data_IF_416312987610
#
_entry.id   IF_416312987610
#
_cell.length_a   1.000
_cell.length_b   1.000
_cell.length_c   1.000
_cell.angle_alpha   90.00
_cell.angle_beta   90.00
_cell.angle_gamma   90.00
#
_symmetry.space_group_name_H-M   'P 1'
#
loop_
_entity.id
_entity.type
_entity.pdbx_description
1 polymer ?
#
# COMPACT_ATOMS: atom_id res chain seq x y z
N UNK A 1 6.04 -30.40 0.01
CA UNK A 1 6.41 -28.58 0.33
C UNK A 1 7.29 -28.59 1.07
N UNK A 2 8.81 -28.21 1.12
CA UNK A 2 10.04 -28.19 1.60
C UNK A 2 9.57 -26.77 2.43
N UNK A 3 9.33 -26.68 3.81
CA UNK A 3 9.31 -25.40 4.69
C UNK A 3 10.44 -24.54 4.57
N UNK A 4 10.36 -23.21 4.28
CA UNK A 4 11.85 -22.24 4.01
C UNK A 4 12.13 -22.38 5.51
N UNK A 5 13.50 -22.23 5.87
CA UNK A 5 13.98 -22.22 7.16
C UNK A 5 14.29 -20.18 6.98
N UNK A 6 14.91 -19.93 7.93
CA UNK A 6 15.12 -18.66 8.07
C UNK A 6 16.72 -18.51 7.60
N UNK A 7 17.39 -19.30 7.26
CA UNK A 7 18.67 -19.28 6.59
C UNK A 7 18.29 -18.86 5.07
N UNK A 8 17.59 -19.49 4.53
CA UNK A 8 16.97 -19.89 3.06
C UNK A 8 16.46 -17.99 2.69
N UNK A 9 16.07 -17.61 3.79
CA UNK A 9 15.39 -16.30 3.58
C UNK A 9 16.71 -15.02 3.56
N UNK A 10 17.40 -15.31 4.53
CA UNK A 10 18.31 -14.19 4.29
C UNK A 10 19.31 -14.69 3.05
N UNK A 11 19.41 -15.92 2.97
CA UNK A 11 20.27 -16.07 1.40
C UNK A 11 19.50 -15.37 0.05
N UNK A 12 18.27 -15.31 0.01
CA UNK A 12 17.38 -14.71 -0.87
C UNK A 12 17.33 -12.98 -0.74
N UNK A 13 17.47 -12.59 0.54
CA UNK A 13 17.39 -11.52 0.54
C UNK A 13 18.50 -10.42 0.08
N UNK A 14 19.77 -11.67 0.23
CA UNK A 14 21.42 -11.06 0.17
C UNK A 14 21.15 -10.94 -1.46
N UNK A 15 20.72 -11.85 -2.15
CA UNK A 15 20.90 -12.07 -3.79
C UNK A 15 19.91 -11.48 -4.55
N UNK A 16 19.09 -10.66 -3.53
CA UNK A 16 18.54 -9.34 -4.70
C UNK A 16 19.08 -8.20 -4.59
N UNK A 17 19.05 -7.94 -5.98
CA UNK A 17 19.54 -6.24 -6.33
C UNK A 17 19.23 -5.86 -5.49
N UNK A 18 20.77 -5.15 -5.26
CA UNK A 18 20.47 -4.03 -4.39
C UNK A 18 19.37 -2.45 -4.87
N UNK A 19 18.33 -2.83 -4.28
CA UNK A 19 17.45 -1.63 -4.52
C UNK A 19 17.73 -0.71 -3.40
N UNK A 20 18.32 0.62 -3.93
CA UNK A 20 18.40 1.65 -3.15
C UNK A 20 17.03 2.04 -2.23
N UNK A 21 16.98 1.74 -1.33
CA UNK A 21 15.55 1.98 -0.37
C UNK A 21 16.09 3.14 -0.08
N UNK A 22 14.93 3.90 -0.47
CA UNK A 22 14.15 5.45 -0.25
C UNK A 22 14.16 5.55 1.63
N UNK A 23 13.97 6.44 2.17
CA UNK A 23 14.39 6.34 3.49
C UNK A 23 12.96 6.14 3.78
N UNK A 24 12.69 4.87 4.67
CA UNK A 24 11.56 4.34 5.20
C UNK A 24 12.02 4.65 6.90
N UNK A 25 10.44 5.85 7.11
CA UNK A 25 10.51 6.58 8.27
C UNK A 25 8.85 5.65 9.02
N UNK A 26 9.39 4.87 9.66
CA UNK A 26 7.74 4.28 10.98
C UNK A 26 7.77 5.20 11.47
N UNK A 27 6.40 5.58 11.29
CA UNK A 27 5.46 6.42 11.93
C UNK A 27 4.92 5.75 13.54
N UNK A 28 4.99 6.14 14.67
CA UNK A 28 4.67 5.87 16.11
C UNK A 28 3.09 6.07 15.90
N UNK A 29 2.53 7.35 15.28
CA UNK A 29 1.00 7.70 15.80
C UNK A 29 0.35 7.73 14.17
N UNK A 30 -0.63 7.34 14.02
CA UNK A 30 -1.10 7.42 12.36
C UNK A 30 -1.73 8.16 12.11
N UNK A 31 -2.56 9.15 13.29
CA UNK A 31 -3.17 10.81 13.41
C UNK A 31 -2.00 11.40 12.58
N UNK A 32 -1.03 11.24 13.55
CA UNK A 32 0.20 12.19 13.01
C UNK A 32 0.40 12.10 11.67
N UNK A 33 1.19 10.88 11.19
CA UNK A 33 1.16 10.73 9.62
C UNK A 33 0.29 11.34 8.43
N UNK A 34 -0.88 11.03 9.03
CA UNK A 34 -2.15 11.01 8.11
C UNK A 34 -1.92 12.88 8.07
N UNK A 35 -1.79 13.61 8.79
CA UNK A 35 -1.75 15.18 8.71
C UNK A 35 -0.42 15.88 7.99
N UNK A 36 0.46 15.11 7.71
CA UNK A 36 1.63 15.13 7.18
C UNK A 36 1.55 15.05 5.58
N UNK A 37 1.23 13.84 5.46
CA UNK A 37 1.39 13.63 3.65
C UNK A 37 -0.55 14.10 3.13
N UNK A 38 -0.10 13.75 1.64
CA UNK A 38 -1.64 13.61 0.78
C UNK A 38 -1.74 12.45 0.12
N UNK A 39 -0.61 11.88 -0.26
CA UNK A 39 -0.62 10.59 -0.35
C UNK A 39 -0.54 9.53 0.22
N UNK A 40 -1.50 8.87 0.37
CA UNK A 40 -1.42 7.32 1.01
C UNK A 40 -1.93 6.17 0.13
N UNK A 41 -0.89 5.36 0.95
CA UNK A 41 -1.00 3.76 0.07
C UNK A 41 -1.85 3.11 1.49
N UNK A 42 -2.61 2.40 1.08
CA UNK A 42 -3.02 1.69 2.42
C UNK A 42 -3.63 -0.12 2.08
N UNK A 43 -2.47 -0.80 2.76
CA UNK A 43 -3.10 -2.25 2.18
C UNK A 43 -2.87 -2.84 3.81
N UNK A 44 -3.72 -2.48 4.62
CA UNK A 44 -4.35 -2.57 5.93
C UNK A 44 -5.66 -3.99 5.83
N UNK A 45 -5.51 -4.89 6.56
CA UNK A 45 -7.06 -5.92 6.70
C UNK A 45 -8.07 -4.70 7.82
N UNK A 46 -8.07 -3.25 7.61
CA UNK A 46 -8.68 -2.80 8.74
C UNK A 46 -10.03 -1.79 7.70
N UNK A 47 -11.37 -1.70 8.38
CA UNK A 47 -12.10 -0.97 7.76
C UNK A 47 -11.90 1.01 8.29
N UNK A 48 -12.26 1.68 8.30
CA UNK A 48 -12.67 3.20 8.94
C UNK A 48 -11.10 3.28 9.55
N UNK A 49 -9.83 3.32 8.77
CA UNK A 49 -8.23 3.28 9.56
C UNK A 49 -8.27 5.28 8.94
N UNK A 50 -9.34 5.69 8.37
CA UNK A 50 -8.61 7.14 7.51
C UNK A 50 -10.05 7.40 8.05
N UNK A 51 -10.20 9.07 8.22
CA UNK A 51 -11.44 9.52 8.60
C UNK A 51 -11.47 11.13 7.72
N UNK A 52 -12.60 11.19 7.85
CA UNK A 52 -13.01 12.19 6.18
C UNK A 52 -11.97 13.52 6.83
N UNK A 53 -11.77 14.19 8.18
CA UNK A 53 -11.00 15.26 8.76
C UNK A 53 -9.42 14.64 8.44
N UNK A 54 -9.30 13.63 7.80
CA UNK A 54 -7.80 13.85 6.99
C UNK A 54 -7.49 13.61 5.42
N UNK A 55 -8.52 13.86 5.10
CA UNK A 55 -8.99 14.69 3.59
C UNK A 55 -8.64 15.70 3.25
N UNK A 56 -7.61 16.42 2.61
CA UNK A 56 -7.27 17.39 2.05
C UNK A 56 -8.21 17.37 1.01
N UNK A 57 -8.11 18.44 0.23
CA UNK A 57 -8.79 18.29 -1.38
C UNK A 57 -7.43 17.76 -2.71
N UNK A 58 -6.67 17.99 -2.16
CA UNK A 58 -5.54 17.54 -3.54
C UNK A 58 -5.14 15.86 -2.77
N UNK A 59 -5.28 15.72 -1.44
CA UNK A 59 -5.59 14.02 -1.07
C UNK A 59 -5.58 12.70 -2.32
N UNK A 60 -4.39 11.93 -2.46
CA UNK A 60 -4.80 10.77 -3.92
C UNK A 60 -4.89 9.65 -2.78
N UNK A 61 -5.73 8.33 -3.35
CA UNK A 61 -5.49 7.04 -2.45
C UNK A 61 -5.47 6.13 -3.30
N UNK A 62 -4.31 5.39 -2.66
CA UNK A 62 -4.40 3.58 -3.41
C UNK A 62 -4.48 2.80 -1.88
N UNK A 63 -5.84 2.09 -2.09
CA UNK A 63 -6.26 1.09 -1.29
C UNK A 63 -6.28 -0.30 -1.02
N UNK A 64 -5.45 -0.89 -1.84
CA UNK A 64 -5.96 -2.27 -1.86
C UNK A 64 -6.37 -3.43 -0.87
N UNK A 65 -6.18 -2.76 0.38
CA UNK A 65 -6.63 -3.27 1.88
C UNK A 65 -7.88 -3.87 1.90
N UNK A 66 -8.50 -4.62 2.07
CA UNK A 66 -9.66 -5.17 2.43
C UNK A 66 -9.74 -6.09 3.87
N UNK A 67 -10.81 -4.85 4.17
CA UNK A 67 -12.06 -3.87 3.82
C UNK A 67 -11.51 -2.86 3.15
N UNK A 68 -12.37 -1.86 2.99
CA UNK A 68 -11.37 -0.23 2.61
C UNK A 68 -11.11 0.70 3.99
N UNK A 69 -10.33 0.77 3.81
CA UNK A 69 -9.79 1.44 4.90
C UNK A 69 -10.95 3.15 4.93
N UNK A 70 -11.43 3.48 4.52
CA UNK A 70 -11.82 4.89 4.31
C UNK A 70 -13.04 4.75 5.41
N UNK A 71 -13.20 5.98 5.74
CA UNK A 71 -15.04 5.82 6.49
C UNK A 71 -15.91 6.02 5.09
N UNK A 72 -16.77 6.18 5.31
CA UNK A 72 -18.15 6.64 4.04
C UNK A 72 -18.04 8.03 3.70
N UNK A 73 -17.88 9.08 4.71
CA UNK A 73 -17.26 10.41 4.60
C UNK A 73 -16.46 10.21 4.13
N UNK A 74 -15.59 9.73 4.06
CA UNK A 74 -13.78 9.91 3.92
C UNK A 74 -13.92 9.29 2.11
N UNK A 75 -14.87 8.55 1.65
CA UNK A 75 -15.22 8.26 0.62
C UNK A 75 -15.65 9.12 -0.13
N UNK A 76 -16.69 9.66 0.03
CA UNK A 76 -17.50 10.54 -0.81
C UNK A 76 -16.21 11.98 -0.81
N UNK A 77 -15.61 12.26 -0.30
CA UNK A 77 -14.55 13.56 -0.01
C UNK A 77 -13.53 13.05 -1.61
N UNK A 78 -13.52 11.70 -1.54
CA UNK A 78 -11.98 11.38 -2.49
C UNK A 78 -12.19 10.22 -3.03
N UNK A 79 -13.81 9.61 -3.91
CA UNK A 79 -13.95 9.09 -4.67
C UNK A 79 -13.46 8.59 -6.15
N UNK A 80 -13.41 10.35 -6.51
CA UNK A 80 -12.87 10.88 -7.41
C UNK A 80 -11.10 10.40 -7.72
N UNK A 81 -10.36 10.71 -7.10
CA UNK A 81 -9.23 10.38 -6.85
C UNK A 81 -8.41 9.59 -6.03
N UNK A 82 -9.30 8.34 -5.79
CA UNK A 82 -9.41 6.75 -5.14
C UNK A 82 -8.81 5.93 -6.50
N UNK A 83 -7.68 5.05 -5.70
CA UNK A 83 -7.34 3.83 -6.57
C UNK A 83 -8.01 2.92 -5.74
N UNK A 84 -8.73 2.23 -5.71
CA UNK A 84 -9.85 1.01 -4.97
C UNK A 84 -9.94 -0.12 -6.38
N UNK A 85 -9.01 -1.22 -6.16
CA UNK A 85 -9.60 -2.11 -6.93
C UNK A 85 -8.74 -3.92 -5.66
N UNK A 86 -9.87 -4.52 -6.11
CA UNK A 86 -9.21 -6.21 -5.07
C UNK A 86 -8.80 -6.79 -5.62
N UNK A 87 -8.12 -6.85 -6.77
CA UNK A 87 -7.25 -8.28 -7.42
C UNK A 87 -6.54 -7.62 -8.77
N UNK A 88 -7.13 -6.85 -9.93
CA UNK A 88 -7.45 -6.58 -11.64
C UNK A 88 -5.74 -5.98 -11.76
N UNK A 89 -5.45 -4.73 -10.77
CA UNK A 89 -4.93 -3.77 -10.74
C UNK A 89 -3.33 -4.99 -10.34
N UNK A 90 -3.36 -5.81 -9.36
CA UNK A 90 -2.48 -6.68 -8.52
C UNK A 90 -2.19 -7.79 -9.73
N UNK A 91 -3.07 -8.17 -11.07
CA UNK A 91 -3.05 -9.20 -11.70
C UNK A 91 -2.39 -8.28 -13.05
N UNK A 92 -2.74 -7.57 -13.04
CA UNK A 92 -2.09 -6.76 -14.44
C UNK A 92 -0.65 -6.37 -13.88
N UNK A 93 -0.03 -6.44 -13.23
CA UNK A 93 1.29 -5.80 -11.99
C UNK A 93 1.97 -7.06 -12.36
N UNK A 94 1.31 -8.00 -12.09
CA UNK A 94 2.11 -9.75 -12.01
C UNK A 94 2.54 -9.92 -13.50
N UNK A 95 0.88 -10.02 -14.35
CA UNK A 95 1.31 -10.01 -15.40
C UNK A 95 2.28 -9.34 -16.62
N UNK A 96 2.18 -8.02 -16.25
CA UNK A 96 3.41 -7.69 -17.35
C UNK A 96 4.76 -7.78 -16.72
N UNK A 97 5.15 -7.80 -14.91
CA UNK A 97 6.26 -8.02 -14.67
C UNK A 97 6.89 -9.51 -14.85
N UNK A 98 5.75 -10.20 -15.24
CA UNK A 98 6.50 -11.80 -15.97
C UNK A 98 6.68 -11.80 -17.23
N UNK A 99 5.71 -10.39 -18.00
CA UNK A 99 5.61 -10.99 -19.63
C UNK A 99 7.23 -10.12 -19.98
N UNK A 100 7.76 -9.44 -19.18
CA UNK A 100 8.79 -8.53 -19.48
C UNK A 100 10.25 -8.99 -19.32
N UNK A 101 10.51 -10.82 -18.15
CA UNK A 101 11.34 -11.17 -18.39
C UNK A 101 11.91 -11.62 -20.02
N UNK A 102 12.70 -11.12 -20.90
CA UNK A 102 13.04 -12.00 -21.83
C UNK A 102 14.77 -12.10 -21.86
#
# INVERSE_FOLDING_TARGET
MTRLKKEDIMDIIQKLPAVKWQEITVGKNLEEALSRYTVFFDASPSANIIQAKRIKPETLIAAPGIPLGLSEEAYFLVKERLIYDVLEIGVAAMFVQASCVQ
#
